data_IF_343171494593
#
_entry.id   IF_343171494593
#
_cell.length_a   1.000
_cell.length_b   1.000
_cell.length_c   1.000
_cell.angle_alpha   90.00
_cell.angle_beta   90.00
_cell.angle_gamma   90.00
#
_symmetry.space_group_name_H-M   'P 1'
#
loop_
_entity.id
_entity.type
_entity.pdbx_description
1 polymer ?
#
# COMPACT_ATOMS: atom_id res chain seq x y z
N UNK A 1 -18.49 17.36 5.56
CA UNK A 1 -18.41 15.86 5.01
C UNK A 1 -20.20 15.14 5.62
N UNK A 2 -20.21 15.09 6.65
CA UNK A 2 -21.71 14.61 7.14
C UNK A 2 -23.25 15.38 6.35
N UNK A 3 -22.74 16.78 6.70
CA UNK A 3 -23.71 17.77 5.97
C UNK A 3 -23.60 17.80 4.45
N UNK A 4 -22.51 17.46 4.27
CA UNK A 4 -22.77 17.28 2.35
C UNK A 4 -23.21 15.84 1.77
N UNK A 5 -23.40 14.78 2.48
CA UNK A 5 -23.86 13.71 2.80
C UNK A 5 -23.46 12.53 2.36
N UNK A 6 -22.19 12.59 2.55
CA UNK A 6 -20.67 11.80 2.05
C UNK A 6 -20.34 10.53 3.23
N UNK A 7 -20.53 10.90 4.24
CA UNK A 7 -20.83 9.73 5.57
C UNK A 7 -21.74 9.87 6.36
N UNK A 8 -21.73 9.01 7.31
CA UNK A 8 -22.62 9.40 8.53
C UNK A 8 -21.97 8.26 9.86
N UNK A 9 -22.71 8.27 10.92
CA UNK A 9 -21.64 8.01 11.82
C UNK A 9 -22.91 6.51 12.37
N UNK A 10 -22.25 5.42 12.23
CA UNK A 10 -23.32 4.64 12.66
C UNK A 10 -24.03 4.40 14.29
N UNK A 11 -24.87 3.45 14.63
CA UNK A 11 -24.83 3.14 16.12
C UNK A 11 -23.57 3.02 16.99
N UNK A 12 -22.69 2.33 16.52
CA UNK A 12 -21.64 2.53 17.44
C UNK A 12 -20.05 3.69 17.11
N UNK A 13 -20.90 4.89 16.88
CA UNK A 13 -20.26 6.17 16.33
C UNK A 13 -18.99 5.60 15.09
N UNK A 14 -19.14 4.89 15.14
CA UNK A 14 -18.13 4.60 13.65
C UNK A 14 -18.66 5.18 12.24
N UNK A 15 -17.28 5.71 11.51
CA UNK A 15 -17.51 6.35 10.24
C UNK A 15 -17.83 5.39 9.17
N UNK A 16 -19.14 5.75 8.41
CA UNK A 16 -19.36 5.30 7.17
C UNK A 16 -19.75 6.32 6.57
N UNK A 17 -18.97 5.55 5.04
CA UNK A 17 -19.18 6.57 3.44
C UNK A 17 -20.80 6.00 3.40
N UNK A 18 -21.47 6.81 2.54
CA UNK A 18 -22.42 6.66 1.82
C UNK A 18 -22.36 6.34 0.36
N UNK A 19 -22.76 6.07 -0.39
CA UNK A 19 -22.47 5.63 -2.21
C UNK A 19 -21.60 6.70 -2.74
N UNK A 20 -22.47 7.74 -2.26
CA UNK A 20 -21.48 9.03 -2.98
C UNK A 20 -20.15 9.19 -2.52
N UNK A 21 -19.94 9.16 -0.90
CA UNK A 21 -18.90 9.42 -0.47
C UNK A 21 -17.76 8.40 -0.79
N UNK A 22 -18.24 6.99 -0.96
CA UNK A 22 -17.13 5.67 -1.35
C UNK A 22 -16.84 6.69 -2.87
N UNK A 23 -17.67 6.38 -3.96
CA UNK A 23 -17.40 6.93 -4.75
C UNK A 23 -16.61 8.35 -5.30
N UNK A 24 -16.72 9.38 -4.45
CA UNK A 24 -15.60 10.15 -4.03
C UNK A 24 -14.76 10.15 -3.76
N UNK A 25 -14.53 9.26 -2.11
CA UNK A 25 -13.10 8.75 -1.70
C UNK A 25 -12.65 7.43 -3.01
N UNK A 26 -13.41 6.95 -3.55
CA UNK A 26 -12.53 6.25 -4.78
C UNK A 26 -11.88 7.08 -5.63
N UNK A 27 -12.08 8.04 -6.38
CA UNK A 27 -11.59 8.88 -7.32
C UNK A 27 -10.81 9.83 -6.75
N UNK A 28 -10.81 10.22 -5.55
CA UNK A 28 -9.58 10.78 -4.96
C UNK A 28 -8.62 9.56 -5.01
N UNK A 29 -8.51 8.61 -3.98
CA UNK A 29 -7.53 7.22 -4.05
C UNK A 29 -6.92 7.07 -5.72
N UNK A 30 -7.87 6.99 -6.30
CA UNK A 30 -7.08 6.38 -7.82
C UNK A 30 -6.27 7.55 -8.18
N UNK A 31 -6.67 9.11 -8.37
CA UNK A 31 -6.17 10.05 -8.51
C UNK A 31 -4.49 10.04 -7.97
N UNK A 32 -4.71 9.70 -6.04
CA UNK A 32 -3.48 9.44 -5.76
C UNK A 32 -2.46 8.48 -6.18
N UNK A 33 -2.89 7.53 -6.26
CA UNK A 33 -2.17 6.45 -6.93
C UNK A 33 -1.43 6.33 -8.20
N UNK A 34 -2.26 6.65 -8.94
CA UNK A 34 -1.67 7.34 -10.25
C UNK A 34 -0.95 8.51 -10.18
N UNK A 35 -0.63 9.39 -9.39
CA UNK A 35 -0.13 10.46 -9.24
C UNK A 35 1.26 9.61 -8.67
N UNK A 36 1.49 8.53 -7.77
CA UNK A 36 2.13 8.25 -6.67
C UNK A 36 3.38 7.56 -7.92
N UNK A 37 2.64 6.56 -8.70
CA UNK A 37 3.78 5.64 -9.73
C UNK A 37 4.12 6.46 -11.09
N UNK A 38 3.61 7.65 -11.22
CA UNK A 38 3.89 8.56 -12.29
C UNK A 38 5.01 9.36 -11.73
N UNK A 39 5.03 9.56 -10.51
CA UNK A 39 5.93 10.45 -9.47
C UNK A 39 7.22 9.50 -9.58
N UNK A 40 7.10 8.47 -9.48
CA UNK A 40 8.27 7.25 -9.37
C UNK A 40 8.49 7.12 -10.69
N UNK A 41 7.74 6.55 -11.57
CA UNK A 41 8.42 5.87 -12.81
C UNK A 41 8.74 6.53 -13.73
N UNK A 42 8.43 7.64 -13.82
CA UNK A 42 8.62 8.90 -15.08
C UNK A 42 9.21 9.70 -14.59
N UNK A 43 8.66 10.41 -13.30
CA UNK A 43 9.77 11.81 -12.57
C UNK A 43 10.79 11.39 -11.85
N UNK A 44 11.10 10.05 -11.64
CA UNK A 44 12.18 9.92 -10.95
C UNK A 44 12.22 10.05 -9.60
N UNK A 45 11.50 10.74 -8.57
CA UNK A 45 11.13 11.39 -7.56
C UNK A 45 11.82 10.19 -6.38
N UNK A 46 12.06 10.05 -5.44
CA UNK A 46 12.63 9.38 -4.09
C UNK A 46 11.91 8.93 -3.96
N UNK A 47 11.69 7.59 -3.67
CA UNK A 47 10.55 6.72 -3.18
C UNK A 47 10.19 6.93 -1.97
N UNK A 48 10.68 7.63 -0.95
CA UNK A 48 10.28 7.89 0.78
C UNK A 48 9.60 9.58 0.06
N UNK A 49 9.53 10.06 -0.82
CA UNK A 49 8.76 11.49 -0.46
C UNK A 49 7.73 11.78 -1.82
N UNK A 50 7.28 10.36 -2.11
CA UNK A 50 6.31 10.16 -3.19
C UNK A 50 4.98 10.51 -2.71
N UNK A 51 4.94 9.73 -1.68
CA UNK A 51 3.57 9.64 -1.43
C UNK A 51 2.84 11.72 -0.88
N UNK A 52 3.44 12.03 -0.52
CA UNK A 52 4.01 13.65 0.34
C UNK A 52 3.34 14.58 -1.31
N UNK A 53 4.05 14.25 -2.76
CA UNK A 53 4.02 15.06 -3.68
C UNK A 53 2.43 14.61 -4.21
N UNK A 54 2.21 12.97 -4.13
CA UNK A 54 0.99 12.94 -4.76
C UNK A 54 -0.42 13.26 -4.07
N UNK A 55 -0.18 13.42 -2.85
CA UNK A 55 -1.46 14.54 -1.89
C UNK A 55 -1.40 15.94 -2.31
N UNK A 56 -0.44 16.44 -2.65
CA UNK A 56 -0.60 17.67 -3.26
C UNK A 56 -1.50 17.54 -4.78
N UNK A 57 -1.50 16.29 -5.55
CA UNK A 57 -1.19 16.60 -6.89
C UNK A 57 -3.09 15.77 -7.17
N UNK A 58 -3.24 14.79 -5.90
CA UNK A 58 -4.77 14.50 -6.05
C UNK A 58 -5.90 15.90 -6.25
N UNK A 59 -5.72 16.68 -5.39
CA UNK A 59 -6.35 18.01 -5.30
C UNK A 59 -6.99 18.41 -6.75
N UNK A 60 -5.39 18.30 -7.93
CA UNK A 60 -5.43 19.63 -8.88
C UNK A 60 -5.70 19.15 -10.08
N UNK A 61 -5.53 17.44 -10.00
CA UNK A 61 -5.36 16.37 -11.45
C UNK A 61 -7.23 16.45 -11.82
N UNK A 62 -6.89 17.10 -13.34
CA UNK A 62 -8.23 16.90 -14.17
C UNK A 62 -8.32 15.13 -14.67
N UNK A 63 -9.52 15.00 -14.87
CA UNK A 63 -9.67 13.74 -15.69
C UNK A 63 -9.46 13.47 -16.88
N UNK A 64 -9.11 14.40 -17.57
CA UNK A 64 -7.94 14.21 -18.93
C UNK A 64 -6.70 13.57 -18.69
N UNK A 65 -6.25 14.39 -17.64
CA UNK A 65 -4.78 14.18 -17.11
C UNK A 65 -4.85 12.67 -16.41
N UNK A 66 -5.64 12.47 -15.87
CA UNK A 66 -5.95 11.41 -14.94
C UNK A 66 -6.04 9.96 -16.24
N UNK A 67 -6.92 9.84 -17.28
CA UNK A 67 -7.12 8.87 -18.29
C UNK A 67 -5.86 8.81 -18.91
N UNK A 68 -4.52 9.65 -19.19
CA UNK A 68 -3.52 9.31 -19.90
C UNK A 68 -2.54 9.11 -18.83
N UNK A 69 -2.40 9.38 -17.38
CA UNK A 69 -1.36 8.47 -16.48
C UNK A 69 -2.27 7.10 -16.47
N UNK A 70 -3.19 6.97 -16.27
CA UNK A 70 -3.60 5.49 -16.39
C UNK A 70 -3.14 4.63 -17.63
N UNK A 71 -2.57 5.53 -18.78
CA UNK A 71 -2.73 4.63 -19.74
C UNK A 71 -1.42 3.83 -20.25
N UNK A 72 -0.55 4.79 -19.09
CA UNK A 72 0.95 5.16 -19.81
C UNK A 72 1.40 3.62 -17.95
N UNK A 73 0.06 3.22 -17.06
CA UNK A 73 0.99 2.35 -16.44
C UNK A 73 0.40 1.10 -17.18
N UNK A 74 1.26 -0.23 -17.21
CA UNK A 74 1.00 -1.53 -17.35
C UNK A 74 0.42 -2.47 -15.61
N UNK A 75 0.01 -3.03 -15.89
CA UNK A 75 -0.32 -4.12 -14.99
C UNK A 75 1.11 -4.87 -13.80
N UNK A 76 0.88 -4.92 -13.28
CA UNK A 76 -0.16 -4.93 -12.20
C UNK A 76 -0.72 -3.67 -11.82
N UNK A 77 -1.84 -3.06 -12.15
CA UNK A 77 -2.52 -1.83 -11.54
C UNK A 77 -2.24 -1.52 -10.30
N UNK A 78 -1.10 -1.14 -9.89
CA UNK A 78 -0.72 -1.06 -8.25
C UNK A 78 0.19 0.40 -8.22
N UNK A 79 -0.25 1.24 -6.99
CA UNK A 79 0.90 2.30 -6.38
C UNK A 79 2.02 1.77 -5.93
N UNK A 80 3.20 2.53 -5.71
CA UNK A 80 4.47 2.21 -5.29
C UNK A 80 4.59 1.33 -4.23
N UNK A 81 3.85 1.03 -3.52
CA UNK A 81 3.55 0.69 -2.19
C UNK A 81 2.47 -0.39 -1.93
N UNK A 82 2.46 -1.33 -3.41
CA UNK A 82 2.05 -2.32 -3.54
C UNK A 82 0.33 -2.09 -3.46
N UNK A 83 -0.17 -0.85 -3.11
CA UNK A 83 -1.92 -1.02 -3.19
C UNK A 83 -2.50 -0.73 -4.02
N UNK A 84 -3.49 -1.91 -5.13
CA UNK A 84 -4.57 -1.71 -5.82
C UNK A 84 -4.87 -0.38 -6.31
N UNK A 85 -4.50 0.29 -7.17
CA UNK A 85 -5.06 1.44 -7.99
C UNK A 85 -6.44 1.13 -7.89
N UNK A 86 -7.52 2.06 -7.32
CA UNK A 86 -9.03 1.55 -7.67
C UNK A 86 -9.50 1.99 -8.44
N UNK A 87 -10.58 2.04 -9.05
CA UNK A 87 -12.10 2.65 -9.85
C UNK A 87 -11.36 2.89 -11.49
N UNK A 88 -10.53 2.25 -11.97
CA UNK A 88 -9.86 2.03 -13.41
C UNK A 88 -10.80 1.94 -14.20
N UNK A 89 -11.99 1.20 -14.08
CA UNK A 89 -12.76 0.85 -15.11
C UNK A 89 -13.78 2.85 -15.27
N UNK A 90 -14.13 3.15 -14.70
CA UNK A 90 -14.21 4.88 -14.91
C UNK A 90 -13.25 5.22 -16.04
N UNK A 91 -12.17 4.73 -16.15
CA UNK A 91 -11.28 5.65 -17.04
C UNK A 91 -10.77 4.46 -17.92
N UNK A 92 -12.35 3.77 -18.69
CA UNK A 92 -11.97 2.54 -19.72
C UNK A 92 -11.15 1.91 -19.68
N UNK A 93 -10.64 1.63 -18.56
CA UNK A 93 -9.41 0.49 -18.50
C UNK A 93 -10.04 -0.62 -17.27
N UNK A 94 -10.33 -1.93 -18.83
CA UNK A 94 -10.94 -3.25 -17.78
C UNK A 94 -9.59 -3.25 -16.79
N UNK A 95 -10.16 -3.71 -15.29
CA UNK A 95 -9.42 -4.72 -14.55
C UNK A 95 -9.45 -5.75 -15.33
N UNK A 96 -8.43 -6.15 -15.58
CA UNK A 96 -8.15 -7.68 -15.77
C UNK A 96 -7.82 -8.04 -14.23
N UNK A 97 -8.69 -8.72 -13.58
CA UNK A 97 -8.41 -9.25 -12.60
C UNK A 97 -7.55 -9.81 -12.19
N UNK A 98 -6.26 -9.18 -11.57
CA UNK A 98 -4.98 -9.81 -11.30
C UNK A 98 -5.16 -11.56 -10.85
N UNK A 99 -5.28 -12.28 -11.52
CA UNK A 99 -6.12 -13.48 -11.13
C UNK A 99 -4.57 -14.00 -10.60
N UNK A 100 -5.07 -14.39 -9.34
CA UNK A 100 -4.08 -14.77 -7.95
C UNK A 100 -3.69 -16.04 -8.87
N UNK A 101 -3.33 -16.42 -10.08
CA UNK A 101 -3.03 -17.63 -10.71
C UNK A 101 -1.37 -17.85 -10.40
N UNK A 102 -1.23 -18.66 -9.15
CA UNK A 102 0.08 -18.80 -8.53
C UNK A 102 0.23 -18.38 -7.09
N UNK A 103 -0.90 -17.55 -6.46
CA UNK A 103 -0.60 -17.39 -5.15
C UNK A 103 -1.74 -18.57 -4.37
N UNK A 104 -0.61 -19.38 -3.94
CA UNK A 104 -1.55 -20.88 -3.14
C UNK A 104 -2.40 -20.33 -2.29
N UNK A 105 -3.85 -20.99 -2.14
CA UNK A 105 -5.12 -20.27 -1.62
C UNK A 105 -4.78 -20.36 0.01
N UNK A 106 -3.67 -21.27 0.44
CA UNK A 106 -3.21 -20.99 1.60
C UNK A 106 -2.53 -20.03 2.37
N UNK A 107 -2.24 -18.98 1.57
CA UNK A 107 -1.79 -17.78 2.46
C UNK A 107 -2.11 -16.66 2.05
N UNK A 108 -3.31 -16.47 2.87
CA UNK A 108 -4.17 -14.88 2.60
C UNK A 108 -2.72 -14.08 3.09
N UNK A 109 -3.14 -12.73 2.83
CA UNK A 109 -2.44 -11.63 3.06
C UNK A 109 -2.99 -11.26 4.61
N UNK A 110 -1.69 -11.51 5.38
CA UNK A 110 -1.90 -10.70 6.88
C UNK A 110 -1.27 -9.58 7.28
N UNK A 111 -1.61 -8.59 8.08
CA UNK A 111 -0.81 -7.85 9.05
C UNK A 111 0.58 -8.45 9.57
N UNK A 112 1.58 -8.11 9.31
CA UNK A 112 3.17 -8.37 9.74
C UNK A 112 2.76 -9.09 11.22
N UNK A 113 2.14 -8.03 12.02
CA UNK A 113 2.66 -8.39 13.68
C UNK A 113 1.66 -9.50 13.67
N UNK A 114 0.89 -9.64 13.11
CA UNK A 114 0.08 -11.39 13.61
C UNK A 114 0.41 -12.23 12.09
N UNK A 115 1.49 -12.04 11.68
CA UNK A 115 2.59 -13.27 11.42
C UNK A 115 3.39 -13.67 11.87
N UNK A 116 4.23 -13.40 13.05
CA UNK A 116 4.91 -13.78 14.00
C UNK A 116 4.76 -13.21 14.93
N UNK A 117 5.14 -15.13 15.96
CA UNK A 117 4.70 -15.27 17.54
C UNK A 117 6.38 -14.73 17.86
N UNK A 118 6.54 -14.41 19.09
CA UNK A 118 7.34 -14.13 20.17
C UNK A 118 8.43 -15.30 20.07
N UNK A 119 9.77 -14.73 19.86
CA UNK A 119 10.67 -15.75 19.82
C UNK A 119 10.65 -16.75 18.38
N UNK A 120 9.96 -16.50 17.65
CA UNK A 120 9.52 -16.76 16.11
C UNK A 120 10.20 -16.28 15.02
N UNK A 121 11.50 -16.87 14.19
CA UNK A 121 11.56 -16.39 12.87
C UNK A 121 10.97 -16.83 11.46
N UNK A 122 10.61 -16.28 10.43
CA UNK A 122 9.69 -16.40 9.70
C UNK A 122 10.17 -15.78 8.46
N UNK A 123 10.01 -16.66 7.37
CA UNK A 123 10.00 -15.86 6.00
C UNK A 123 8.69 -15.31 5.42
N UNK A 124 8.33 -14.07 4.98
CA UNK A 124 7.02 -13.73 4.77
C UNK A 124 7.75 -12.67 3.16
N UNK A 125 6.63 -12.59 2.04
CA UNK A 125 6.93 -11.47 1.45
C UNK A 125 5.91 -10.10 1.72
N UNK A 126 6.35 -9.12 1.85
CA UNK A 126 6.03 -8.06 1.11
C UNK A 126 5.13 -7.89 0.21
N UNK A 127 4.05 -7.94 0.64
CA UNK A 127 2.58 -7.51 -0.49
C UNK A 127 1.93 -5.80 -0.31
N UNK A 128 2.15 -4.91 0.55
CA UNK A 128 1.98 -3.67 0.33
C UNK A 128 2.26 -3.24 1.65
N UNK A 129 2.15 -1.72 1.73
CA UNK A 129 2.75 -0.82 2.54
C UNK A 129 1.35 0.08 3.21
N UNK A 130 0.87 0.07 3.94
CA UNK A 130 -0.56 0.60 4.37
C UNK A 130 0.01 2.48 3.91
N UNK A 131 -0.98 3.49 4.08
CA UNK A 131 -0.84 4.56 3.78
C UNK A 131 -0.51 5.36 4.80
N UNK A 132 -0.77 4.80 6.40
CA UNK A 132 0.03 5.29 7.36
C UNK A 132 1.25 5.56 7.30
N UNK A 133 1.97 4.33 7.14
CA UNK A 133 3.38 4.35 6.98
C UNK A 133 3.89 4.95 5.95
N UNK A 134 3.15 5.65 4.82
CA UNK A 134 3.48 6.15 3.95
C UNK A 134 3.54 7.62 4.02
N UNK A 135 3.27 8.10 5.15
CA UNK A 135 3.51 9.62 5.59
C UNK A 135 5.04 9.73 6.55
N UNK A 136 5.52 8.52 6.70
CA UNK A 136 6.61 8.63 7.51
C UNK A 136 8.11 8.33 6.74
N UNK A 137 8.84 9.92 5.86
CA UNK A 137 9.46 9.87 4.90
C UNK A 137 10.72 9.25 5.80
N UNK A 138 11.28 9.21 6.88
CA UNK A 138 12.49 8.49 7.55
C UNK A 138 12.38 7.59 7.62
N UNK A 139 11.05 6.54 7.46
CA UNK A 139 11.15 4.97 7.82
C UNK A 139 10.98 4.50 6.94
N UNK A 140 10.19 5.11 5.53
CA UNK A 140 10.33 4.37 4.20
C UNK A 140 11.45 4.82 3.79
N UNK A 141 12.54 5.90 3.57
CA UNK A 141 13.76 5.87 3.20
C UNK A 141 14.77 4.90 4.27
N UNK A 142 14.34 4.44 5.15
CA UNK A 142 15.05 3.27 6.10
C UNK A 142 14.63 1.86 5.14
N UNK A 143 13.63 1.66 5.37
CA UNK A 143 12.88 0.49 4.45
C UNK A 143 13.25 0.50 3.01
N UNK A 144 13.23 1.11 2.10
CA UNK A 144 14.12 1.73 1.03
C UNK A 144 15.29 1.10 0.96
N UNK A 145 16.33 1.74 1.59
CA UNK A 145 18.05 1.55 1.94
C UNK A 145 18.21 -0.04 2.13
N UNK A 146 17.00 -0.84 2.49
CA UNK A 146 17.22 -2.20 3.26
C UNK A 146 16.49 -3.17 1.86
N UNK A 147 16.33 -2.45 1.52
CA UNK A 147 15.24 -3.40 0.11
C UNK A 147 13.77 -4.32 0.44
N UNK A 148 13.15 -3.41 1.55
CA UNK A 148 11.99 -3.61 1.95
C UNK A 148 11.00 -3.29 1.53
N UNK A 149 10.70 -3.61 0.40
CA UNK A 149 9.97 -2.83 -0.78
C UNK A 149 8.49 -4.24 -1.00
N UNK A 150 7.75 -3.75 -1.23
CA UNK A 150 6.84 -4.56 -2.32
C UNK A 150 7.18 -5.71 -3.11
N UNK A 151 6.72 -6.74 -2.59
CA UNK A 151 7.26 -7.94 -3.40
C UNK A 151 8.70 -8.77 -3.08
N UNK A 152 9.23 -7.71 -2.15
CA UNK A 152 10.28 -8.70 -1.67
C UNK A 152 10.40 -9.62 -0.27
N UNK A 153 11.48 -10.61 -0.66
CA UNK A 153 11.09 -11.55 0.48
C UNK A 153 12.05 -10.94 1.92
N UNK A 154 11.44 -11.31 2.78
CA UNK A 154 11.66 -10.69 4.25
C UNK A 154 11.92 -11.81 5.36
N UNK A 155 12.99 -11.40 5.78
CA UNK A 155 13.12 -12.27 7.30
C UNK A 155 12.67 -11.72 8.31
N UNK A 156 11.81 -11.94 8.85
CA UNK A 156 11.07 -11.35 10.24
C UNK A 156 11.34 -12.20 11.47
N UNK A 157 11.09 -11.31 12.77
CA UNK A 157 11.88 -12.04 14.04
C UNK A 157 11.11 -11.17 14.92
N UNK A 158 10.01 -11.81 15.68
CA UNK A 158 9.43 -10.50 16.87
C UNK A 158 10.25 -10.72 18.39
N UNK A 159 10.76 -9.84 18.53
CA UNK A 159 11.61 -9.45 20.22
C UNK A 159 11.09 -8.76 20.79
N UNK A 160 10.64 -8.76 21.78
CA UNK A 160 9.47 -8.55 22.72
C UNK A 160 8.54 -7.52 22.64
N UNK A 161 8.59 -6.41 22.41
CA UNK A 161 7.41 -5.12 21.98
C UNK A 161 7.74 -5.08 20.15
N UNK A 162 8.67 -5.34 19.60
CA UNK A 162 9.29 -5.05 18.25
C UNK A 162 9.27 -5.65 17.33
N UNK A 163 8.67 -5.99 15.84
CA UNK A 163 9.02 -6.83 14.58
C UNK A 163 10.35 -6.31 14.17
N UNK A 164 11.28 -7.30 13.94
CA UNK A 164 12.68 -7.20 13.34
C UNK A 164 12.36 -7.45 11.80
N UNK A 165 12.77 -6.35 10.95
CA UNK A 165 12.44 -6.88 9.59
C UNK A 165 13.90 -7.29 8.96
N UNK A 166 14.59 -7.82 8.75
CA UNK A 166 15.35 -8.23 7.38
C UNK A 166 15.12 -8.30 5.85
N UNK A 167 15.53 -6.82 5.44
CA UNK A 167 15.67 -7.22 4.01
C UNK A 167 16.57 -7.80 3.11
N UNK A 168 16.54 -7.67 2.13
CA UNK A 168 17.54 -8.40 1.03
C UNK A 168 18.81 -7.68 0.67
N UNK A 169 18.64 -6.25 0.99
CA UNK A 169 19.95 -5.42 0.51
C UNK A 169 20.81 -5.65 1.92
N UNK A 170 20.55 -6.74 2.94
CA UNK A 170 21.18 -6.55 4.32
C UNK A 170 20.92 -5.58 5.53
N UNK A 171 20.79 -5.75 6.41
CA UNK A 171 20.53 -4.68 7.90
C UNK A 171 18.93 -4.82 8.23
N UNK A 172 18.83 -4.48 9.31
CA UNK A 172 17.86 -4.56 9.48
C UNK A 172 17.01 -3.42 10.00
N UNK A 173 15.59 -3.64 10.16
CA UNK A 173 14.64 -2.49 10.74
C UNK A 173 13.58 -2.95 11.90
N UNK A 174 13.97 -2.09 13.10
CA UNK A 174 12.85 -2.86 14.08
C UNK A 174 11.59 -2.13 14.28
N UNK A 175 10.43 -2.29 13.65
CA UNK A 175 9.35 -1.66 14.33
C UNK A 175 8.30 -2.48 15.09
N UNK A 176 7.69 -0.92 16.04
CA UNK A 176 6.82 -0.76 16.95
C UNK A 176 5.22 -1.83 16.47
N UNK A 177 4.58 -1.98 17.16
CA UNK A 177 2.94 -3.00 16.34
C UNK A 177 2.87 -2.06 15.59
N UNK A 178 2.31 -0.35 15.87
CA UNK A 178 1.60 -0.23 14.79
C UNK A 178 2.52 0.12 13.37
N UNK A 179 3.67 0.49 13.93
CA UNK A 179 4.39 0.57 12.47
C UNK A 179 4.09 -1.08 11.23
N UNK A 180 4.44 -2.24 11.92
CA UNK A 180 4.37 -3.49 12.02
C UNK A 180 2.62 -3.38 11.50
N UNK A 181 1.88 -3.15 11.91
CA UNK A 181 0.23 -3.50 11.66
C UNK A 181 0.04 -3.05 10.22
N UNK A 182 1.08 -2.00 9.58
CA UNK A 182 1.26 -1.12 8.10
C UNK A 182 1.93 -2.23 7.24
N UNK A 183 2.78 -2.95 7.44
CA UNK A 183 3.45 -4.12 6.30
C UNK A 183 2.20 -5.12 6.29
N UNK A 184 1.56 -5.28 4.96
CA UNK A 184 1.06 -6.35 4.89
C UNK A 184 1.81 -7.74 4.43
N UNK A 185 1.62 -8.94 4.82
CA UNK A 185 2.43 -9.60 4.02
C UNK A 185 1.94 -10.90 4.07
N UNK A 186 2.59 -11.83 3.16
CA UNK A 186 2.02 -13.59 2.96
C UNK A 186 3.22 -14.74 3.46
N UNK A 187 2.83 -15.31 4.20
CA UNK A 187 3.93 -16.21 5.02
C UNK A 187 4.05 -17.24 3.54
N UNK A 188 5.81 -17.42 3.29
CA UNK A 188 6.59 -18.09 2.71
C UNK A 188 6.55 -19.65 3.22
N UNK A 189 5.90 -20.23 2.06
CA UNK A 189 6.07 -22.11 3.11
C UNK A 189 7.76 -21.95 3.41
N UNK A 190 8.01 -22.98 4.54
CA UNK A 190 9.41 -23.60 5.02
C UNK A 190 9.73 -24.57 3.92
N UNK A 191 10.66 -24.47 2.76
CA UNK A 191 10.30 -25.52 1.57
C UNK A 191 11.36 -27.26 2.46
#
# INVERSE_FOLDING_TARGET
MERDGLLHLDDQRRIRLTAEGTEVATDVMRKHRLAERHLLDVIGLDYAHVHEEACRWEHVMSLEVEKRLARQIAPPYVDPYGNPIPGLAALGIEETQTTDEGKDETSAVQELRGAVEDGQSREVRLERIGERLQSDVELLGELARHGILPGARLAVERVGASVVVRGPEGGEVALGDLDADQLHVTPIAAG
#
